data_IF_860508432950
#
_entry.id   IF_860508432950
#
_cell.length_a   1.000
_cell.length_b   1.000
_cell.length_c   1.000
_cell.angle_alpha   90.00
_cell.angle_beta   90.00
_cell.angle_gamma   90.00
#
_symmetry.space_group_name_H-M   'P 1'
#
loop_
_entity.id
_entity.type
_entity.pdbx_description
1 polymer ?
#
# COMPACT_ATOMS: atom_id res chain seq x y z
N UNK A 1 9.79 13.22 0.40
CA UNK A 1 9.20 13.29 -0.92
C UNK A 1 8.12 12.26 -0.99
N UNK A 2 6.79 12.71 -1.22
CA UNK A 2 6.15 11.98 -1.96
C UNK A 2 5.62 11.68 -3.40
N UNK A 3 5.36 10.05 -3.96
CA UNK A 3 5.48 9.28 -5.32
C UNK A 3 4.14 9.48 -4.94
N UNK A 4 3.37 9.81 -6.41
CA UNK A 4 1.70 9.29 -6.69
C UNK A 4 1.60 8.08 -7.42
N UNK A 5 1.32 7.12 -7.62
CA UNK A 5 1.32 6.03 -8.48
C UNK A 5 -0.61 5.72 -8.54
N UNK A 6 -0.70 5.16 -9.68
CA UNK A 6 -2.09 4.78 -10.07
C UNK A 6 -1.79 3.12 -10.11
N UNK A 7 -3.00 2.45 -8.56
CA UNK A 7 -2.77 1.30 -8.68
C UNK A 7 -4.59 0.68 -9.45
N UNK A 8 -4.41 -0.41 -10.20
CA UNK A 8 -5.55 -1.10 -10.31
C UNK A 8 -6.15 -2.00 -9.85
N UNK A 9 -6.67 -2.70 -9.11
CA UNK A 9 -7.46 -3.16 -8.03
C UNK A 9 -8.22 -3.83 -8.16
N UNK A 10 -8.46 -5.84 -8.14
CA UNK A 10 -9.32 -6.14 -8.45
C UNK A 10 -10.49 -6.19 -7.31
N UNK A 11 -11.58 -5.38 -8.14
CA UNK A 11 -13.28 -5.22 -7.26
C UNK A 11 -13.67 -5.56 -5.87
N UNK A 12 -13.06 -6.86 -5.58
CA UNK A 12 -13.36 -7.66 -4.28
C UNK A 12 -11.97 -7.23 -3.36
N UNK A 13 -10.87 -6.75 -3.56
CA UNK A 13 -9.78 -5.99 -3.05
C UNK A 13 -10.34 -4.35 -2.71
N UNK A 14 -10.59 -3.88 -3.65
CA UNK A 14 -11.88 -2.61 -3.45
C UNK A 14 -12.24 -2.57 -2.61
N UNK A 15 -13.83 -2.99 -2.81
CA UNK A 15 -15.10 -3.63 -1.60
C UNK A 15 -14.22 -3.51 -0.15
N UNK A 16 -13.35 -4.65 -0.15
CA UNK A 16 -12.60 -4.50 1.23
C UNK A 16 -11.72 -3.81 1.80
N UNK A 17 -10.92 -3.11 0.99
CA UNK A 17 -10.59 -1.80 1.27
C UNK A 17 -11.59 -0.96 1.48
N UNK A 18 -12.19 -0.54 0.88
CA UNK A 18 -13.17 0.96 1.50
C UNK A 18 -14.02 0.47 2.42
N UNK A 19 -14.64 -0.93 2.82
CA UNK A 19 -15.41 -1.06 4.04
C UNK A 19 -14.67 -0.76 5.30
N UNK A 20 -13.35 -1.49 4.69
CA UNK A 20 -12.26 -0.85 6.19
C UNK A 20 -12.07 0.49 6.61
N UNK A 21 -12.13 1.02 5.16
CA UNK A 21 -11.54 2.34 5.29
C UNK A 21 -12.83 3.30 6.15
N UNK A 22 -14.03 3.22 5.44
CA UNK A 22 -15.71 3.36 6.19
C UNK A 22 -15.80 3.38 7.36
N UNK A 23 -14.92 2.11 7.99
CA UNK A 23 -15.27 1.83 9.45
C UNK A 23 -14.03 2.41 10.30
N UNK A 24 -12.90 2.66 9.57
CA UNK A 24 -12.18 4.02 10.57
C UNK A 24 -12.50 5.46 10.08
N UNK A 25 -13.32 5.94 9.57
CA UNK A 25 -14.08 7.05 8.90
C UNK A 25 -12.45 7.74 8.36
N UNK A 26 -11.55 7.38 7.48
CA UNK A 26 -10.63 7.86 6.76
C UNK A 26 -10.75 7.27 5.29
N UNK A 27 -10.26 8.19 4.32
CA UNK A 27 -10.41 8.03 2.58
C UNK A 27 -9.52 6.44 1.97
N UNK A 28 -10.31 5.74 1.50
CA UNK A 28 -9.95 4.98 0.77
C UNK A 28 -8.49 4.82 0.55
N UNK A 29 -7.78 6.30 -0.41
CA UNK A 29 -6.84 5.80 -0.39
C UNK A 29 -5.60 6.18 0.56
N UNK A 30 -6.53 6.52 1.61
CA UNK A 30 -5.11 7.34 2.42
C UNK A 30 -5.05 5.83 3.60
N UNK A 31 -5.85 4.95 3.57
CA UNK A 31 -5.44 3.39 3.92
C UNK A 31 -5.25 2.62 2.80
N UNK A 32 -5.30 2.61 1.51
CA UNK A 32 -4.33 1.78 0.26
C UNK A 32 -3.14 1.94 0.69
N UNK A 33 -2.68 3.51 0.68
CA UNK A 33 -1.43 3.92 0.82
C UNK A 33 -0.72 3.34 2.21
N UNK A 34 -1.35 3.52 3.41
CA UNK A 34 -0.39 2.82 4.64
C UNK A 34 -0.57 1.36 4.55
N UNK A 35 -1.73 0.46 3.84
CA UNK A 35 -1.29 -0.94 3.70
C UNK A 35 -0.10 -0.90 2.90
N UNK A 36 -0.17 -0.38 1.62
CA UNK A 36 1.08 -0.64 1.27
C UNK A 36 2.40 -0.14 1.47
N UNK A 37 2.72 0.79 2.42
CA UNK A 37 3.55 1.05 3.30
C UNK A 37 4.10 -0.10 4.31
N UNK A 38 2.86 -0.56 4.53
CA UNK A 38 3.57 -2.16 5.74
C UNK A 38 3.68 -3.00 4.64
N UNK A 39 3.10 -3.19 3.73
CA UNK A 39 3.51 -4.35 3.43
C UNK A 39 5.15 -4.58 2.92
N UNK A 40 4.99 -2.76 2.38
CA UNK A 40 6.72 -3.03 1.90
C UNK A 40 7.72 -3.31 3.50
N UNK A 41 7.09 -2.63 4.21
CA UNK A 41 8.42 -2.89 4.98
C UNK A 41 8.25 -4.35 5.98
N UNK A 42 7.12 -4.98 5.79
CA UNK A 42 7.09 -6.56 6.09
C UNK A 42 8.14 -7.29 5.33
N UNK A 43 8.20 -6.88 3.62
CA UNK A 43 8.81 -7.72 2.58
C UNK A 43 10.44 -7.29 2.48
N UNK A 44 10.50 -5.86 3.24
CA UNK A 44 12.03 -5.44 3.65
C UNK A 44 12.65 -6.55 4.67
N UNK A 45 11.60 -6.65 6.20
CA UNK A 45 12.04 -7.42 7.06
C UNK A 45 12.06 -8.40 6.62
N UNK A 46 11.48 -9.70 5.66
CA UNK A 46 11.84 -10.78 5.19
C UNK A 46 12.75 -10.93 4.20
N UNK A 47 13.15 -9.95 4.10
CA UNK A 47 14.62 -9.75 2.79
C UNK A 47 13.89 -10.48 1.24
N UNK A 48 12.69 -9.76 1.47
CA UNK A 48 12.23 -10.33 -0.05
C UNK A 48 12.50 -9.70 -1.20
N UNK A 49 12.92 -8.17 -0.89
CA UNK A 49 12.65 -6.56 -2.06
C UNK A 49 14.24 -7.00 -1.92
N UNK A 50 15.03 -7.15 -2.79
CA UNK A 50 16.37 -6.47 -3.24
C UNK A 50 16.88 -5.17 -2.69
N UNK A 51 17.73 -5.34 -1.30
CA UNK A 51 18.39 -3.89 -1.02
C UNK A 51 18.02 -2.93 -2.69
N UNK A 52 17.99 -1.75 -2.44
CA UNK A 52 17.59 -0.32 -3.56
C UNK A 52 19.33 -0.66 -3.92
N UNK A 53 18.65 -1.23 -5.33
CA UNK A 53 19.99 -0.81 -6.19
C UNK A 53 20.10 0.53 -6.71
N UNK A 54 21.22 1.04 -6.33
CA UNK A 54 22.07 2.32 -6.50
C UNK A 54 22.11 2.96 -7.99
N UNK A 55 20.90 3.05 -8.55
CA UNK A 55 20.72 3.70 -9.87
C UNK A 55 20.84 5.30 -9.61
N UNK A 56 21.95 5.94 -9.25
CA UNK A 56 22.16 7.10 -9.42
C UNK A 56 21.31 7.99 -10.56
#
# INVERSE_FOLDING_TARGET
MSKRVNLTLPDSVFYALERWAEAEGRPTANLAAFVVELAVKEAEAQNKIPPPSDKK
#
